data_IF_882755377095
#
_entry.id   IF_882755377095
#
_cell.length_a   1.000
_cell.length_b   1.000
_cell.length_c   1.000
_cell.angle_alpha   90.00
_cell.angle_beta   90.00
_cell.angle_gamma   90.00
#
_symmetry.space_group_name_H-M   'P 1'
#
loop_
_entity.id
_entity.type
_entity.pdbx_description
1 polymer ?
#
# COMPACT_ATOMS: atom_id res chain seq x y z
N UNK A 1 7.00 -2.39 -20.79
CA UNK A 1 8.21 -1.33 -21.34
C UNK A 1 8.44 -0.54 -20.12
N UNK A 2 7.65 0.40 -19.77
CA UNK A 2 7.81 1.41 -18.61
C UNK A 2 8.51 0.71 -17.17
N UNK A 3 8.25 -0.29 -16.65
CA UNK A 3 8.92 -0.49 -15.34
C UNK A 3 10.55 -0.71 -15.67
N UNK A 4 10.97 -1.25 -16.62
CA UNK A 4 12.48 -1.22 -16.80
C UNK A 4 12.90 -0.17 -17.34
N UNK A 5 12.35 1.00 -17.69
CA UNK A 5 12.31 2.36 -17.94
C UNK A 5 12.52 3.22 -16.26
N UNK A 6 11.55 2.49 -15.64
CA UNK A 6 11.22 3.10 -13.91
C UNK A 6 12.29 2.57 -13.19
N UNK A 7 12.86 1.28 -13.71
CA UNK A 7 14.11 0.79 -12.71
C UNK A 7 15.07 1.43 -13.07
N UNK A 8 15.78 1.85 -14.43
CA UNK A 8 16.80 2.48 -14.99
C UNK A 8 17.02 3.91 -14.55
N UNK A 9 15.82 4.64 -14.37
CA UNK A 9 15.65 6.19 -13.87
C UNK A 9 16.36 5.70 -12.58
N UNK A 10 15.50 4.90 -11.34
CA UNK A 10 15.79 4.78 -10.11
C UNK A 10 16.93 4.51 -9.75
N UNK A 11 18.00 3.78 -10.30
CA UNK A 11 19.25 2.96 -10.61
C UNK A 11 20.15 4.40 -10.45
N UNK A 12 19.89 4.71 -11.65
CA UNK A 12 20.96 5.99 -12.52
C UNK A 12 20.75 7.35 -11.64
N UNK A 13 19.70 7.70 -11.63
CA UNK A 13 19.85 9.13 -11.67
C UNK A 13 19.14 9.78 -10.10
N UNK A 14 18.67 8.92 -8.97
CA UNK A 14 18.49 8.69 -8.04
C UNK A 14 19.73 8.47 -6.85
N UNK A 15 19.79 9.07 -6.09
CA UNK A 15 20.87 9.12 -4.64
C UNK A 15 19.99 7.89 -3.95
N UNK A 16 21.09 6.48 -3.34
CA UNK A 16 20.07 5.99 -2.48
C UNK A 16 20.14 6.16 -1.14
N UNK A 17 19.19 5.88 -0.41
CA UNK A 17 18.79 5.85 1.40
C UNK A 17 18.63 4.26 1.65
N UNK A 18 19.13 4.18 3.16
CA UNK A 18 19.52 2.98 3.80
C UNK A 18 18.10 3.13 4.60
N UNK A 19 17.59 1.91 5.39
CA UNK A 19 16.42 1.71 6.35
C UNK A 19 16.81 2.70 7.31
N UNK A 20 18.51 2.41 7.67
CA UNK A 20 18.83 2.86 8.89
C UNK A 20 19.04 4.70 8.82
N UNK A 21 19.22 5.04 7.81
CA UNK A 21 19.12 6.55 7.43
C UNK A 21 17.55 7.02 7.46
N UNK A 22 16.64 6.14 7.04
CA UNK A 22 15.19 6.68 6.80
C UNK A 22 14.86 6.57 8.42
N UNK A 23 15.40 5.92 9.42
CA UNK A 23 15.19 5.38 10.91
C UNK A 23 15.60 7.11 11.50
N UNK A 24 15.98 7.87 10.89
CA UNK A 24 15.99 9.48 11.36
C UNK A 24 15.16 10.28 10.89
N UNK A 25 14.31 10.01 10.15
CA UNK A 25 13.15 10.57 9.31
C UNK A 25 11.96 10.12 9.65
N UNK A 26 11.40 9.91 10.89
CA UNK A 26 10.66 9.14 11.76
C UNK A 26 9.30 10.06 11.78
N UNK A 27 8.21 10.30 10.41
CA UNK A 27 7.50 11.05 10.36
C UNK A 27 6.14 10.42 11.09
N UNK A 28 6.34 9.99 12.80
CA UNK A 28 5.29 9.85 13.86
C UNK A 28 4.02 10.64 14.11
N UNK A 29 3.85 12.01 13.91
CA UNK A 29 2.40 12.39 13.71
C UNK A 29 2.75 13.03 12.18
N UNK A 30 1.75 12.63 11.23
CA UNK A 30 1.73 12.76 9.92
C UNK A 30 0.10 12.73 9.09
N UNK A 31 0.16 12.94 7.92
CA UNK A 31 -0.32 13.07 7.05
C UNK A 31 -0.53 12.75 5.78
N UNK A 32 -1.50 11.36 5.46
CA UNK A 32 -1.24 10.36 4.79
C UNK A 32 -2.54 10.93 3.41
N UNK A 33 -1.75 11.56 2.09
CA UNK A 33 -2.32 11.56 0.96
C UNK A 33 -2.09 10.20 -0.47
N UNK A 34 -3.29 10.29 -0.84
CA UNK A 34 -3.11 8.82 -1.70
C UNK A 34 -3.49 9.49 -3.19
N UNK A 35 -3.01 8.87 -4.13
CA UNK A 35 -3.03 9.72 -5.57
C UNK A 35 -2.96 8.34 -6.48
N UNK A 36 -4.19 8.32 -7.62
CA UNK A 36 -3.68 7.35 -8.33
C UNK A 36 -3.44 7.64 -9.82
N UNK A 37 -3.01 6.76 -10.41
CA UNK A 37 -2.43 7.57 -12.12
C UNK A 37 -1.96 6.55 -13.11
N UNK A 38 -2.31 6.59 -13.85
CA UNK A 38 -1.20 5.58 -15.14
C UNK A 38 0.19 5.72 -15.28
N UNK A 39 0.81 4.46 -15.49
CA UNK A 39 2.24 4.05 -15.33
C UNK A 39 2.90 5.26 -16.17
N UNK A 40 2.62 5.44 -17.16
CA UNK A 40 2.70 6.42 -18.49
C UNK A 40 3.59 7.64 -17.74
N UNK A 41 2.64 8.14 -16.81
CA UNK A 41 3.35 9.44 -15.76
C UNK A 41 4.19 9.62 -15.20
N UNK A 42 4.58 8.00 -14.53
CA UNK A 42 5.80 8.25 -14.00
C UNK A 42 7.34 8.26 -13.88
N UNK A 43 7.66 7.84 -15.31
CA UNK A 43 9.16 8.43 -15.56
C UNK A 43 8.93 9.55 -15.58
N UNK A 44 8.38 10.60 -16.32
CA UNK A 44 8.37 12.22 -16.79
C UNK A 44 8.50 12.75 -14.87
N UNK A 45 7.97 11.87 -14.14
CA UNK A 45 7.97 12.66 -12.92
C UNK A 45 9.11 12.35 -11.85
N UNK A 46 9.59 10.69 -12.17
CA UNK A 46 11.19 10.62 -11.02
C UNK A 46 11.93 11.41 -11.95
N UNK A 47 11.50 11.59 -13.30
CA UNK A 47 12.99 13.11 -14.03
C UNK A 47 13.46 14.15 -13.60
N UNK A 48 11.78 14.97 -13.27
CA UNK A 48 11.79 16.11 -12.42
C UNK A 48 11.46 16.16 -10.96
N UNK A 49 12.09 15.08 -10.59
CA UNK A 49 11.83 14.90 -8.78
C UNK A 49 13.62 14.03 -8.04
N UNK A 50 14.44 13.69 -9.10
CA UNK A 50 15.50 13.04 -8.86
C UNK A 50 16.50 13.74 -7.70
N UNK A 51 16.77 14.99 -8.08
CA UNK A 51 17.45 15.59 -7.44
C UNK A 51 16.80 16.24 -5.86
N UNK A 52 15.52 16.18 -5.86
CA UNK A 52 14.64 16.25 -4.39
C UNK A 52 14.72 15.07 -3.59
N UNK A 53 14.39 14.00 -4.41
CA UNK A 53 14.08 12.78 -3.22
C UNK A 53 15.56 11.38 -3.41
N UNK A 54 15.55 10.89 -2.40
CA UNK A 54 16.27 9.59 -2.28
C UNK A 54 15.81 8.39 -2.79
N UNK A 55 16.30 7.59 -2.94
CA UNK A 55 15.32 6.21 -3.83
C UNK A 55 16.00 5.11 -2.61
N UNK A 56 14.89 4.71 -1.81
CA UNK A 56 15.39 3.45 -0.95
C UNK A 56 16.02 1.88 -1.31
N UNK A 57 16.73 1.95 -0.97
CA UNK A 57 17.56 0.26 -1.38
C UNK A 57 17.32 -0.78 -0.24
N UNK A 58 16.75 -1.26 -0.84
CA UNK A 58 16.53 -3.03 0.28
C UNK A 58 17.26 -4.17 -0.38
N UNK A 59 18.33 -4.90 0.20
CA UNK A 59 19.00 -6.07 -0.48
C UNK A 59 19.23 -6.07 -2.16
N UNK A 60 19.82 -4.13 -2.33
CA UNK A 60 20.33 -4.17 -3.57
C UNK A 60 19.36 -4.07 -4.91
N UNK A 61 18.56 -3.52 -4.36
CA UNK A 61 16.57 -3.06 -5.17
C UNK A 61 16.34 -2.11 -4.19
N UNK A 62 15.58 -1.01 -5.81
CA UNK A 62 15.13 0.13 -4.72
C UNK A 62 13.47 -0.21 -5.44
N UNK A 63 13.04 -1.37 -5.77
CA UNK A 63 11.82 -1.78 -6.33
C UNK A 63 11.67 -3.09 -5.57
N UNK A 64 11.23 -3.19 -4.81
CA UNK A 64 10.83 -4.42 -3.29
C UNK A 64 9.73 -4.54 -3.77
N UNK A 65 8.95 -6.12 -3.88
CA UNK A 65 8.16 -7.21 -3.99
C UNK A 65 7.32 -6.94 -2.69
N UNK A 66 6.26 -6.63 -2.48
CA UNK A 66 5.47 -6.97 -1.57
C UNK A 66 4.48 -8.13 -1.58
N UNK A 67 3.99 -9.12 -0.96
CA UNK A 67 3.57 -10.28 -1.49
C UNK A 67 2.34 -10.18 0.81
N UNK A 68 1.13 -9.61 0.19
CA UNK A 68 -0.33 -9.36 1.65
C UNK A 68 -0.67 -10.04 1.48
N UNK A 69 -1.00 -11.44 2.61
CA UNK A 69 -1.79 -11.99 2.71
C UNK A 69 -3.09 -11.06 3.60
N UNK A 70 -4.28 -11.31 3.42
CA UNK A 70 -5.56 -10.71 4.16
C UNK A 70 -6.32 -11.57 4.73
N UNK A 71 -6.88 -10.51 6.02
CA UNK A 71 -7.53 -11.95 6.90
C UNK A 71 -9.12 -11.03 6.87
N UNK A 72 -9.86 -11.96 7.22
CA UNK A 72 -11.11 -11.29 7.51
C UNK A 72 -12.09 -12.18 8.07
N UNK A 73 -13.27 -11.87 8.71
CA UNK A 73 -14.00 -12.95 8.84
C UNK A 73 -14.62 -14.03 7.85
N UNK A 74 -15.55 -15.01 7.75
CA UNK A 74 -16.05 -15.65 6.73
C UNK A 74 -17.12 -14.90 6.52
N UNK A 75 -17.80 -13.57 6.52
CA UNK A 75 -18.66 -12.67 6.04
C UNK A 75 -18.20 -11.77 5.89
N UNK A 76 -16.83 -11.38 5.56
CA UNK A 76 -16.53 -10.06 5.21
C UNK A 76 -16.77 -8.83 6.06
N UNK A 77 -16.79 -9.29 7.03
CA UNK A 77 -17.04 -8.21 8.25
C UNK A 77 -15.60 -7.18 8.66
N UNK A 78 -14.59 -7.27 8.37
CA UNK A 78 -13.71 -6.39 8.19
C UNK A 78 -14.12 -5.00 7.40
N UNK A 79 -14.00 -5.45 5.59
CA UNK A 79 -14.19 -4.92 5.09
C UNK A 79 -15.97 -4.68 4.99
N UNK A 80 -16.81 -4.88 5.63
CA UNK A 80 -18.34 -4.42 5.60
C UNK A 80 -18.11 -3.07 6.57
N UNK A 81 -17.72 -3.36 7.46
CA UNK A 81 -17.22 -2.31 8.27
C UNK A 81 -16.88 -0.77 7.66
N UNK A 82 -15.92 -1.43 6.94
CA UNK A 82 -14.66 -0.32 5.72
C UNK A 82 -15.66 -0.05 5.41
N UNK A 83 -16.58 -0.39 4.20
CA UNK A 83 -17.67 -0.14 2.95
C UNK A 83 -18.71 0.74 3.65
N UNK A 84 -19.20 0.48 5.17
CA UNK A 84 -19.82 1.59 5.70
C UNK A 84 -19.47 2.63 6.49
N UNK A 85 -18.27 3.46 6.27
CA UNK A 85 -17.50 4.00 7.23
C UNK A 85 -17.26 3.99 8.45
N UNK A 86 -17.85 2.84 8.82
CA UNK A 86 -17.43 2.73 10.75
C UNK A 86 -16.04 3.20 10.60
N UNK A 87 -16.09 3.95 12.10
CA UNK A 87 -14.51 4.79 12.50
C UNK A 87 -14.16 3.72 13.14
N UNK A 88 -14.16 2.54 14.05
CA UNK A 88 -13.85 1.86 14.61
C UNK A 88 -13.67 0.24 13.13
N UNK A 89 -12.54 0.44 12.91
CA UNK A 89 -12.11 -0.76 12.02
C UNK A 89 -10.69 -1.03 12.02
N UNK A 90 -10.40 -2.69 11.28
CA UNK A 90 -9.27 -3.20 11.40
C UNK A 90 -9.16 -3.73 10.09
N UNK A 91 -7.80 -4.23 10.13
CA UNK A 91 -7.31 -4.70 8.68
C UNK A 91 -6.33 -5.76 9.46
N UNK A 92 -6.25 -6.68 9.30
CA UNK A 92 -5.55 -7.86 9.80
C UNK A 92 -5.39 -8.82 8.48
N UNK A 93 -3.31 -8.57 8.33
CA UNK A 93 -2.88 -9.35 7.42
C UNK A 93 -1.19 -9.56 7.81
N UNK A 94 -1.03 -11.09 6.92
CA UNK A 94 0.60 -11.79 6.78
C UNK A 94 1.15 -10.79 5.50
N UNK A 95 2.22 -10.52 5.84
CA UNK A 95 3.05 -9.71 5.16
C UNK A 95 4.63 -10.13 5.08
N UNK A 96 4.90 -10.60 3.30
CA UNK A 96 6.35 -10.72 2.97
C UNK A 96 6.76 -9.76 2.20
N UNK A 97 8.27 -9.32 2.80
CA UNK A 97 8.85 -8.36 1.80
C UNK A 97 9.99 -9.29 1.15
N UNK A 98 9.76 -9.23 0.12
CA UNK A 98 10.50 -10.72 -0.35
C UNK A 98 11.61 -10.66 -0.68
N UNK A 99 12.64 -9.18 -0.84
CA UNK A 99 13.50 -9.31 -1.32
C UNK A 99 14.70 -9.04 0.18
N UNK A 100 13.90 -8.91 1.11
CA UNK A 100 14.59 -9.09 2.89
C UNK A 100 13.72 -10.55 3.62
N UNK A 101 13.39 -11.40 2.32
CA UNK A 101 12.65 -12.27 3.25
C UNK A 101 12.27 -12.51 4.57
N UNK A 102 11.53 -11.38 5.00
CA UNK A 102 10.80 -10.95 6.07
C UNK A 102 9.61 -11.03 6.22
N UNK A 103 8.93 -11.98 7.18
CA UNK A 103 8.05 -12.30 7.42
C UNK A 103 6.72 -11.23 8.80
N UNK A 104 6.30 -10.89 8.74
CA UNK A 104 5.25 -9.93 9.82
C UNK A 104 3.61 -10.03 9.17
N UNK A 105 3.10 -10.40 10.64
CA UNK A 105 1.73 -9.85 10.64
C UNK A 105 1.55 -9.14 11.82
N UNK A 106 0.72 -8.24 11.19
CA UNK A 106 -0.09 -7.06 10.79
C UNK A 106 -1.46 -6.47 11.79
N UNK A 107 -1.80 -5.94 12.67
CA UNK A 107 -2.97 -5.66 13.24
C UNK A 107 -3.01 -3.92 12.69
N UNK A 108 -3.81 -3.37 11.78
CA UNK A 108 -4.01 -2.20 11.93
C UNK A 108 -5.37 -1.71 12.11
N UNK A 109 -5.34 -0.95 12.76
CA UNK A 109 -6.58 -0.45 14.06
C UNK A 109 -6.74 1.31 13.41
N UNK A 110 -7.83 1.68 12.84
CA UNK A 110 -8.15 2.88 12.63
C UNK A 110 -9.09 3.21 13.94
N UNK A 111 -8.69 4.17 15.18
CA UNK A 111 -9.99 4.44 15.80
C UNK A 111 -11.06 5.36 14.95
N UNK A 112 -12.26 5.30 16.41
CA UNK A 112 -13.30 6.61 16.17
C UNK A 112 -12.65 8.29 16.08
N UNK A 113 -11.16 8.46 16.80
CA UNK A 113 -10.55 9.57 16.68
C UNK A 113 -9.93 9.63 15.04
N UNK A 114 -10.09 8.66 14.06
CA UNK A 114 -9.40 9.44 13.17
C UNK A 114 -7.87 8.53 12.92
N UNK A 115 -7.37 8.52 14.13
CA UNK A 115 -6.49 7.94 14.55
C UNK A 115 -5.91 6.35 14.06
N UNK A 116 -4.77 6.07 13.91
CA UNK A 116 -4.84 4.49 12.87
C UNK A 116 -3.05 4.20 13.99
N UNK A 117 -3.37 2.84 14.34
CA UNK A 117 -2.47 2.17 14.83
C UNK A 117 -2.37 1.21 14.66
N UNK A 118 -0.73 0.82 14.02
CA UNK A 118 -0.47 -0.23 13.75
C UNK A 118 0.46 -0.99 14.60
N UNK A 119 0.53 -2.21 14.83
CA UNK A 119 1.23 -3.20 15.67
C UNK A 119 1.54 -3.88 14.67
N UNK A 120 2.99 -4.73 14.74
CA UNK A 120 2.88 -6.47 14.03
C UNK A 120 4.18 -7.12 15.11
N UNK A 121 4.44 -8.11 14.69
CA UNK A 121 5.00 -9.19 15.00
C UNK A 121 5.67 -9.98 14.25
N UNK A 122 7.23 -10.41 13.87
CA UNK A 122 7.92 -11.31 13.05
C UNK A 122 7.40 -12.61 12.79
N UNK A 123 6.90 -13.16 12.40
CA UNK A 123 6.81 -14.95 11.58
C UNK A 123 8.23 -14.97 10.82
N UNK A 124 8.10 -15.80 10.94
CA UNK A 124 9.43 -17.07 10.21
C UNK A 124 9.10 -17.48 8.80
N UNK A 125 7.72 -17.72 8.65
CA UNK A 125 7.27 -18.53 7.72
C UNK A 125 5.99 -17.14 7.10
N UNK A 126 5.85 -17.72 5.78
CA UNK A 126 4.69 -17.15 5.73
C UNK A 126 3.16 -18.08 5.86
N UNK A 127 3.33 -18.75 6.80
CA UNK A 127 1.96 -19.35 7.38
C UNK A 127 1.04 -19.09 7.20
N UNK A 128 -0.59 -19.25 6.86
CA UNK A 128 -1.38 -18.42 7.19
C UNK A 128 -2.26 -18.67 9.03
N UNK A 129 -1.18 -19.61 8.90
CA UNK A 129 -1.89 -19.69 10.69
C UNK A 129 -1.75 -18.88 11.74
N UNK A 130 -2.29 -18.46 12.80
CA UNK A 130 -2.49 -17.11 13.30
C UNK A 130 -2.26 -17.98 14.79
N UNK A 131 -0.55 -18.03 15.23
CA UNK A 131 -0.56 -19.14 16.38
C UNK A 131 0.30 -17.95 17.12
N UNK A 132 0.61 -18.37 18.01
CA UNK A 132 1.74 -17.74 19.06
C UNK A 132 1.49 -16.46 19.31
N UNK A 133 2.90 -15.84 19.06
CA UNK A 133 2.97 -14.33 18.74
C UNK A 133 1.85 -13.20 17.62
N UNK A 134 1.26 -14.19 17.08
CA UNK A 134 0.47 -13.66 16.17
C UNK A 134 -0.97 -13.79 16.44
N UNK A 135 -1.16 -14.36 17.32
CA UNK A 135 -2.19 -14.72 18.11
C UNK A 135 -2.36 -13.68 19.47
N UNK A 136 -1.31 -13.63 20.00
CA UNK A 136 -1.10 -12.74 21.11
C UNK A 136 -1.52 -11.04 20.48
N UNK A 137 -0.76 -10.95 19.82
CA UNK A 137 -0.84 -10.01 19.35
C UNK A 137 -2.66 -9.38 18.56
N UNK A 138 -3.43 -10.09 18.12
CA UNK A 138 -4.42 -9.78 17.31
C UNK A 138 -5.46 -9.66 18.68
N UNK A 139 -5.30 -10.64 19.96
CA UNK A 139 -6.10 -10.61 21.14
C UNK A 139 -5.94 -9.10 21.91
N UNK A 140 -4.46 -8.90 22.09
CA UNK A 140 -4.49 -7.94 22.43
C UNK A 140 -5.04 -6.40 22.16
N UNK A 141 -4.64 -6.38 20.25
CA UNK A 141 -4.73 -5.29 19.59
C UNK A 141 -6.36 -4.88 18.74
N UNK A 142 -7.81 -6.17 18.41
CA UNK A 142 -7.82 -6.70 18.28
C UNK A 142 -9.49 -7.18 18.85
N UNK A 143 -9.17 -7.67 20.26
CA UNK A 143 -10.00 -8.02 20.85
C UNK A 143 -10.64 -9.47 19.81
N UNK A 144 -10.04 -10.19 18.85
CA UNK A 144 -10.44 -10.75 18.24
C UNK A 144 -9.32 -12.15 18.63
N UNK A 145 -9.94 -13.34 18.26
CA UNK A 145 -9.53 -14.89 18.62
C UNK A 145 -8.76 -15.51 17.20
N UNK A 146 -8.03 -16.18 16.81
CA UNK A 146 -7.44 -16.64 15.33
C UNK A 146 -8.69 -17.37 14.37
N UNK A 147 -10.21 -18.38 15.39
CA UNK A 147 -10.97 -19.00 14.56
C UNK A 147 -11.97 -17.99 14.27
N UNK A 148 -11.95 -16.51 14.08
CA UNK A 148 -13.17 -15.46 14.16
C UNK A 148 -12.48 -15.15 12.46
N UNK A 149 -11.46 -15.30 12.29
CA UNK A 149 -10.87 -14.53 10.44
C UNK A 149 -10.10 -16.05 9.92
N UNK A 150 -10.43 -16.28 8.67
CA UNK A 150 -9.83 -17.18 7.84
C UNK A 150 -8.74 -15.81 6.75
N UNK A 151 -7.82 -16.67 5.95
CA UNK A 151 -7.57 -16.00 5.04
C UNK A 151 -8.13 -16.04 3.77
N UNK A 152 -8.55 -14.67 3.31
CA UNK A 152 -8.78 -14.23 2.24
C UNK A 152 -9.05 -14.32 0.85
N UNK A 153 -7.61 -12.94 0.39
CA UNK A 153 -6.80 -12.97 -0.69
C UNK A 153 -5.51 -12.36 -0.22
N UNK A 154 -4.78 -12.51 -1.20
CA UNK A 154 -3.26 -11.77 -1.83
C UNK A 154 -3.45 -11.13 -2.43
N UNK A 155 -3.03 -9.55 -1.87
CA UNK A 155 -2.49 -8.73 -2.60
C UNK A 155 -1.05 -8.49 -3.04
N UNK A 156 -0.20 -8.39 -3.99
CA UNK A 156 0.90 -8.61 -4.54
C UNK A 156 0.98 -6.91 -5.41
N UNK A 157 2.49 -6.33 -4.90
CA UNK A 157 2.31 -5.24 -5.72
C UNK A 157 4.21 -5.01 -5.22
N UNK A 158 4.77 -4.00 -6.52
CA UNK A 158 5.90 -3.58 -6.51
C UNK A 158 6.19 -2.41 -5.72
N UNK A 159 6.98 -2.34 -4.98
CA UNK A 159 7.34 -0.36 -4.04
C UNK A 159 8.44 -0.23 -4.41
N UNK A 160 8.25 1.39 -4.63
CA UNK A 160 9.28 2.19 -4.55
C UNK A 160 9.31 3.34 -3.54
N UNK A 161 10.27 3.32 -3.10
CA UNK A 161 9.79 4.67 -1.80
C UNK A 161 11.17 6.03 -2.14
N UNK A 162 10.60 6.79 -1.96
CA UNK A 162 11.21 8.17 -2.21
C UNK A 162 11.18 8.50 -1.10
N UNK A 163 12.20 9.44 -0.44
CA UNK A 163 12.65 9.93 0.79
C UNK A 163 12.98 11.76 0.23
N UNK A 164 11.99 12.14 0.58
CA UNK A 164 12.85 13.55 0.24
C UNK A 164 13.96 14.40 1.08
N UNK A 165 14.74 14.88 0.56
CA UNK A 165 16.19 15.64 0.98
C UNK A 165 16.06 16.47 1.77
N UNK A 166 14.83 17.31 1.43
CA UNK A 166 14.78 19.26 1.93
C UNK A 166 13.44 19.23 3.06
N UNK A 167 12.71 18.04 3.20
CA UNK A 167 11.51 17.95 3.48
C UNK A 167 10.89 17.19 4.30
N UNK A 168 10.14 16.87 5.12
CA UNK A 168 9.60 15.81 6.31
C UNK A 168 8.72 15.23 5.29
N UNK A 169 9.08 14.39 4.07
CA UNK A 169 7.81 13.69 3.27
C UNK A 169 8.93 12.49 2.91
N UNK A 170 8.16 11.48 2.85
CA UNK A 170 8.00 10.32 2.15
C UNK A 170 7.00 9.14 1.00
N UNK A 171 7.50 9.18 0.24
CA UNK A 171 6.32 8.36 -0.76
C UNK A 171 6.68 6.84 -0.75
N UNK A 172 5.40 6.29 -0.73
CA UNK A 172 5.61 5.32 -1.38
C UNK A 172 4.56 4.63 -2.66
N UNK A 173 5.09 4.57 -3.50
CA UNK A 173 4.42 4.20 -5.17
C UNK A 173 4.51 2.62 -5.14
N UNK A 174 3.22 2.52 -4.98
CA UNK A 174 3.20 1.04 -5.84
C UNK A 174 2.36 0.72 -7.08
N UNK A 175 3.45 -0.41 -8.35
CA UNK A 175 3.06 -0.78 -9.17
C UNK A 175 2.82 -2.23 -9.19
N UNK A 176 2.56 -2.46 -9.94
CA UNK A 176 2.38 -4.27 -10.48
C UNK A 176 1.07 -4.89 -9.69
N UNK A 177 0.21 -4.01 -9.23
CA UNK A 177 -0.77 -4.45 -8.33
C UNK A 177 -1.61 -5.64 -8.97
N UNK A 178 -1.93 -6.53 -8.29
CA UNK A 178 -2.25 -8.49 -8.38
C UNK A 178 -2.79 -8.39 -7.37
N UNK A 179 -4.11 -8.50 -7.18
CA UNK A 179 -4.94 -9.23 -6.35
C UNK A 179 -5.40 -10.89 -6.79
N UNK A 180 -5.29 -11.94 -6.23
CA UNK A 180 -5.74 -13.39 -6.68
C UNK A 180 -6.53 -13.54 -4.73
N UNK A 181 -7.46 -14.68 -5.06
CA UNK A 181 -7.73 -15.33 -3.97
C UNK A 181 -7.47 -16.50 -3.44
N UNK A 182 -7.61 -17.70 -2.74
CA UNK A 182 -6.85 -19.06 -2.84
C UNK A 182 -8.07 -20.15 -3.68
N UNK A 183 -8.83 -19.52 -4.23
CA UNK A 183 -9.45 -20.82 -5.69
C UNK A 183 -9.10 -20.23 -6.78
N UNK A 184 -8.54 -19.47 -6.54
CA UNK A 184 -7.36 -19.29 -7.96
C UNK A 184 -7.97 -18.03 -8.81
N UNK A 185 -8.85 -17.60 -8.84
CA UNK A 185 -9.57 -16.20 -9.38
C UNK A 185 -7.82 -14.97 -8.80
N UNK A 186 -7.79 -14.49 -10.03
CA UNK A 186 -7.17 -13.65 -10.30
C UNK A 186 -7.56 -12.09 -10.86
N UNK A 187 -6.84 -11.27 -10.77
CA UNK A 187 -6.93 -10.11 -11.60
C UNK A 187 -5.54 -8.89 -11.05
N UNK A 188 -4.88 -8.91 -12.35
CA UNK A 188 -3.81 -7.52 -12.34
C UNK A 188 -4.45 -5.91 -12.79
N UNK A 189 -4.03 -5.67 -12.10
CA UNK A 189 -4.30 -3.74 -12.40
C UNK A 189 -3.20 -2.82 -13.47
N UNK A 190 -2.93 -3.50 -14.89
CA UNK A 190 -1.75 -2.93 -15.62
C UNK A 190 -1.79 -1.19 -15.55
N UNK A 191 -1.38 -0.88 -15.43
CA UNK A 191 -0.91 0.40 -15.44
C UNK A 191 -1.20 1.43 -14.25
N UNK A 192 -1.94 0.66 -13.15
CA UNK A 192 -2.22 1.53 -12.26
C UNK A 192 -1.11 1.80 -11.19
N UNK A 193 -0.58 3.42 -11.06
CA UNK A 193 -0.10 3.40 -10.05
C UNK A 193 -0.57 3.80 -8.80
N UNK A 194 -0.28 3.55 -7.87
CA UNK A 194 -0.81 3.91 -6.51
C UNK A 194 0.31 4.59 -5.73
N UNK A 195 0.24 6.30 -5.50
CA UNK A 195 0.98 7.11 -4.36
C UNK A 195 0.42 7.29 -3.52
N UNK A 196 1.17 7.01 -1.90
CA UNK A 196 1.08 7.57 -1.17
C UNK A 196 1.98 8.39 -0.27
N UNK A 197 1.89 9.51 -0.55
CA UNK A 197 2.74 10.88 -0.19
C UNK A 197 2.92 11.11 1.39
N UNK A 198 3.29 10.68 2.38
CA UNK A 198 3.00 11.35 3.68
C UNK A 198 3.97 12.17 3.92
N UNK A 199 3.50 13.05 5.06
CA UNK A 199 3.87 14.52 5.41
C UNK A 199 3.73 14.55 6.82
N UNK A 200 4.30 15.28 7.15
CA UNK A 200 4.52 15.92 8.87
C UNK A 200 3.25 16.86 9.12
N UNK A 201 2.87 17.69 7.84
CA UNK A 201 1.90 18.42 7.83
C UNK A 201 1.64 18.38 6.51
N UNK A 202 0.07 18.50 5.98
CA UNK A 202 0.16 18.38 4.47
C UNK A 202 0.50 19.95 4.04
N UNK A 203 0.88 19.86 2.63
CA UNK A 203 1.68 20.87 2.15
C UNK A 203 2.47 20.76 0.87
N UNK A 204 2.51 21.42 -0.50
CA UNK A 204 2.88 20.94 -1.40
C UNK A 204 3.92 21.58 -1.61
N UNK A 205 4.94 20.06 -1.92
CA UNK A 205 6.07 19.34 -1.67
C UNK A 205 6.17 19.10 -3.56
N UNK A 206 7.66 19.11 -4.23
CA UNK A 206 7.53 18.80 -5.65
C UNK A 206 7.20 17.88 -5.67
N UNK A 207 6.80 16.68 -5.43
CA UNK A 207 5.84 15.80 -6.31
C UNK A 207 4.82 16.27 -6.08
N UNK A 208 3.76 16.42 -5.05
CA UNK A 208 2.40 17.16 -4.47
C UNK A 208 2.21 17.74 -6.34
N UNK A 209 2.91 19.35 -6.11
CA UNK A 209 2.93 20.38 -6.68
C UNK A 209 2.71 19.67 -8.41
N UNK A 210 3.50 18.42 -8.98
CA UNK A 210 3.73 18.01 -10.07
C UNK A 210 2.43 16.95 -10.40
N UNK A 211 1.95 16.24 -9.13
CA UNK A 211 0.73 15.68 -9.74
C UNK A 211 -0.25 16.77 -9.92
N UNK A 212 -0.87 17.89 -8.93
CA UNK A 212 -1.71 18.76 -9.27
C UNK A 212 -1.28 19.52 -10.51
N UNK A 213 -0.25 20.10 -10.90
CA UNK A 213 0.29 20.51 -12.34
C UNK A 213 -0.46 19.22 -13.52
N UNK A 214 -0.93 18.38 -13.64
CA UNK A 214 -0.91 17.29 -14.34
C UNK A 214 -2.14 16.74 -14.25
N UNK A 215 -3.14 17.35 -12.63
CA UNK A 215 -4.94 17.10 -12.86
C UNK A 215 -5.02 16.00 -12.04
N UNK A 216 -4.03 15.37 -11.69
CA UNK A 216 -4.02 13.98 -10.88
C UNK A 216 -4.60 14.87 -9.31
N UNK A 217 -5.76 14.34 -9.31
CA UNK A 217 -6.79 14.62 -7.58
C UNK A 217 -6.12 13.82 -6.67
N UNK A 218 -5.89 14.42 -5.21
CA UNK A 218 -5.99 13.06 -4.09
C UNK A 218 -7.40 12.37 -4.18
N UNK A 219 -7.23 11.10 -3.92
CA UNK A 219 -8.03 9.90 -4.37
C UNK A 219 -7.57 8.76 -4.48
N UNK A 220 -8.33 7.72 -4.28
CA UNK A 220 -7.90 6.51 -4.17
C UNK A 220 -8.52 5.42 -2.85
N UNK A 221 -8.67 3.95 -2.86
CA UNK A 221 -9.44 3.27 -2.05
C UNK A 221 -8.23 2.53 -1.15
N UNK A 222 -8.62 1.57 -0.50
CA UNK A 222 -7.44 0.70 0.13
C UNK A 222 -7.53 -0.51 -0.92
N UNK A 223 -5.79 -1.06 -1.27
CA UNK A 223 -5.85 -2.11 -2.07
C UNK A 223 -6.43 -3.06 -1.57
N UNK A 224 -6.69 -3.57 -0.19
CA UNK A 224 -7.83 -4.79 0.24
C UNK A 224 -9.17 -4.57 -0.40
N UNK A 225 -9.87 -3.77 -0.28
CA UNK A 225 -11.07 -3.18 -0.44
C UNK A 225 -11.25 -3.48 -2.34
N UNK A 226 -10.38 -2.77 -2.74
CA UNK A 226 -9.95 -3.11 -3.99
C UNK A 226 -10.05 -4.71 -4.82
N UNK A 227 -9.29 -5.11 -3.88
CA UNK A 227 -9.14 -6.93 -4.33
C UNK A 227 -10.65 -7.27 -3.51
N UNK A 228 -11.47 -7.02 -2.94
CA UNK A 228 -12.47 -7.63 -2.37
C UNK A 228 -13.58 -7.40 -3.52
N UNK A 229 -13.68 -5.78 -3.56
CA UNK A 229 -14.41 -5.47 -4.77
C UNK A 229 -14.11 -5.83 -5.98
N UNK A 230 -13.30 -6.25 -6.61
CA UNK A 230 -12.88 -6.96 -7.83
C UNK A 230 -13.07 -8.37 -8.05
N UNK A 231 -12.82 -9.12 -7.00
CA UNK A 231 -13.07 -10.42 -7.02
C UNK A 231 -13.55 -11.30 -6.42
N UNK A 232 -14.82 -10.25 -4.77
CA UNK A 232 -15.84 -11.51 -4.35
C UNK A 232 -17.06 -10.31 -4.67
N UNK A 233 -18.15 -11.51 -5.39
CA UNK A 233 -19.44 -10.86 -5.22
C UNK A 233 -19.96 -10.95 -4.64
N UNK A 234 -20.40 -11.51 -3.73
CA UNK A 234 -21.27 -11.26 -2.98
C UNK A 234 -21.15 -10.35 -1.87
N UNK A 235 -20.79 -9.29 -1.96
CA UNK A 235 -20.69 -8.14 -1.05
C UNK A 235 -20.70 -7.03 -1.63
N UNK A 236 -21.34 -5.89 -0.72
CA UNK A 236 -21.75 -4.82 -1.26
C UNK A 236 -20.45 -3.66 -1.73
N UNK A 237 -20.67 -3.30 -2.56
CA UNK A 237 -19.23 -2.55 -3.46
C UNK A 237 -19.90 -0.68 -3.95
N UNK A 238 -21.10 -0.54 -3.38
CA UNK A 238 -21.61 0.76 -3.93
C UNK A 238 -21.10 1.74 -3.49
N UNK A 239 -20.50 2.14 -2.51
CA UNK A 239 -19.41 2.97 -1.61
C UNK A 239 -18.57 3.40 -2.19
N UNK A 240 -17.88 2.45 -3.05
CA UNK A 240 -16.34 2.29 -3.52
C UNK A 240 -16.99 2.18 -5.32
N UNK A 241 -17.62 2.75 -5.86
CA UNK A 241 -17.90 2.70 -7.11
C UNK A 241 -17.36 4.05 -7.71
N UNK A 242 -17.11 4.84 -7.44
CA UNK A 242 -16.32 6.42 -8.10
C UNK A 242 -14.93 5.94 -7.93
N UNK A 243 -14.25 5.71 -6.58
CA UNK A 243 -13.21 5.41 -6.51
C UNK A 243 -12.54 4.08 -7.50
N UNK A 244 -13.36 2.91 -7.80
CA UNK A 244 -13.25 1.83 -8.69
C UNK A 244 -13.09 2.55 -10.08
N UNK A 245 -14.03 3.43 -10.28
CA UNK A 245 -14.28 3.51 -11.86
C UNK A 245 -13.11 4.61 -11.90
N UNK A 246 -12.51 5.38 -11.02
CA UNK A 246 -11.33 6.41 -11.00
C UNK A 246 -10.02 5.41 -11.86
N UNK A 247 -10.16 4.09 -11.02
CA UNK A 247 -8.44 2.94 -10.98
C UNK A 247 -8.91 2.60 -12.28
N UNK A 248 -10.02 2.11 -12.81
CA UNK A 248 -10.38 1.90 -14.29
C UNK A 248 -10.23 2.34 -15.22
N UNK A 249 -10.61 3.81 -15.33
CA UNK A 249 -10.16 4.96 -16.16
C UNK A 249 -8.36 4.89 -16.36
N UNK A 250 -7.62 4.98 -15.28
CA UNK A 250 -6.44 4.95 -14.96
C UNK A 250 -5.37 3.09 -15.53
N UNK A 251 -5.77 1.99 -15.39
CA UNK A 251 -5.74 1.19 -16.08
C UNK A 251 -6.06 0.68 -17.68
N UNK A 252 -7.24 1.49 -18.06
CA UNK A 252 -7.50 1.37 -19.58
C UNK A 252 -7.29 2.66 -20.41
N UNK A 253 -6.29 3.64 -19.62
CA UNK A 253 -5.77 4.48 -20.96
C UNK A 253 -4.95 3.84 -21.79
N UNK A 254 -4.97 3.84 -23.11
CA UNK A 254 -4.52 3.70 -24.45
C UNK A 254 -2.91 4.34 -24.02
N UNK A 255 -2.01 3.73 -24.56
CA UNK A 255 -0.91 4.08 -24.24
C UNK A 255 -0.34 5.16 -25.55
#
# INVERSE_FOLDING_TARGET
>A
MALQEIRDILENDFEKITLEEMDNVKLMDRVDMKFIFNESYLPGFLREVKDTYRALEVSGTRMSRYETLYYDTPGYDLYTKHHNGRLNRYKIRLRRYVESDLNFFEVKHKNNKARTVKKRVKKKDTDPQIEGKAETLLSESAQMQPHHLVPKLWVNYTRVTLVNRFEEERLTIDLDLEVKTEDGLSRQFDGLVIVEAKQGKAHRTPFVALLRKNYIAEGGMSKYCLAVYSLVNSVKKNSFKEDVNAIEKCCNKPE
#
